data_IF_654047841598
#
_entry.id   IF_654047841598
#
_cell.length_a   1.000
_cell.length_b   1.000
_cell.length_c   1.000
_cell.angle_alpha   90.00
_cell.angle_beta   90.00
_cell.angle_gamma   90.00
#
_symmetry.space_group_name_H-M   'P 1'
#
loop_
_entity.id
_entity.type
_entity.pdbx_description
1 polymer ?
#
# COMPACT_ATOMS: atom_id res chain seq x y z
N UNK A 1 -14.44 -6.13 3.32
CA UNK A 1 -13.85 -6.33 2.36
C UNK A 1 -13.18 -4.82 2.27
N UNK A 2 -12.03 -4.68 2.16
CA UNK A 2 -11.53 -3.52 1.87
C UNK A 2 -11.82 -3.30 -0.07
N UNK A 3 -11.96 -1.94 0.19
CA UNK A 3 -12.61 -0.81 -0.82
C UNK A 3 -11.33 -0.01 -1.34
N UNK A 4 -10.78 0.17 -2.49
CA UNK A 4 -9.79 1.40 -2.94
C UNK A 4 -10.58 2.35 -3.61
N UNK A 5 -10.66 3.23 -3.74
CA UNK A 5 -10.74 4.87 -3.72
C UNK A 5 -9.69 5.29 -5.39
N UNK A 6 -8.71 5.44 -4.88
CA UNK A 6 -7.47 5.94 -5.59
C UNK A 6 -6.11 5.92 -5.34
N UNK A 7 -5.49 5.28 -6.43
CA UNK A 7 -3.75 5.10 -5.57
C UNK A 7 -2.99 5.96 -6.36
N UNK A 8 -1.69 6.40 -6.02
CA UNK A 8 -0.50 6.52 -6.29
C UNK A 8 0.55 5.53 -6.10
N UNK A 9 1.48 5.41 -7.45
CA UNK A 9 2.47 4.47 -7.40
C UNK A 9 3.73 5.16 -7.76
N UNK A 10 4.79 5.27 -7.62
CA UNK A 10 6.46 5.74 -7.62
C UNK A 10 7.30 4.87 -7.45
N UNK A 11 8.41 4.96 -8.15
CA UNK A 11 9.65 3.88 -8.41
C UNK A 11 10.49 4.84 -7.15
N UNK A 12 10.47 3.48 -6.28
CA UNK A 12 12.01 4.00 -5.33
C UNK A 12 12.87 3.76 -6.28
N UNK A 13 13.71 5.04 -6.35
CA UNK A 13 15.30 5.22 -6.75
C UNK A 13 16.13 3.94 -6.01
N UNK A 14 17.00 3.58 -6.35
CA UNK A 14 17.97 2.46 -6.08
C UNK A 14 19.33 3.44 -6.59
N UNK A 15 19.50 4.64 -5.84
CA UNK A 15 21.21 5.06 -6.61
C UNK A 15 22.36 4.52 -6.43
N UNK A 16 22.02 3.35 -5.50
CA UNK A 16 23.56 2.61 -5.51
C UNK A 16 23.17 0.78 -6.01
N UNK A 17 22.25 0.49 -6.42
CA UNK A 17 22.28 -0.51 -7.59
C UNK A 17 22.59 -1.59 -6.20
N UNK A 18 22.12 -2.14 -5.18
CA UNK A 18 22.55 -2.85 -4.22
C UNK A 18 21.14 -3.89 -3.56
N UNK A 19 19.71 -3.56 -4.49
CA UNK A 19 18.82 -3.91 -3.99
C UNK A 19 18.99 -4.57 -5.54
N UNK A 20 18.10 -6.44 -5.45
CA UNK A 20 17.62 -6.59 -6.00
C UNK A 20 16.46 -6.35 -6.24
N UNK A 21 15.95 -6.60 -7.75
CA UNK A 21 14.38 -6.51 -8.12
C UNK A 21 13.83 -4.84 -7.68
N UNK A 22 12.87 -4.26 -8.76
CA UNK A 22 12.53 -3.25 -8.55
C UNK A 22 11.56 -3.00 -7.67
N UNK A 23 11.87 -1.78 -6.89
CA UNK A 23 10.92 -1.36 -5.42
C UNK A 23 9.90 -0.13 -6.24
N UNK A 24 8.45 -0.32 -5.71
CA UNK A 24 7.18 0.38 -5.95
C UNK A 24 6.96 1.24 -4.46
N UNK A 25 6.54 2.41 -4.35
CA UNK A 25 5.78 2.86 -2.95
C UNK A 25 4.67 3.04 -3.90
N UNK A 26 3.85 2.36 -3.45
CA UNK A 26 2.41 3.05 -3.22
C UNK A 26 1.97 3.44 -2.00
N UNK A 27 0.77 4.19 -2.40
CA UNK A 27 -0.38 5.05 -1.50
C UNK A 27 -1.31 4.66 -1.93
N UNK A 28 -2.41 3.76 -1.30
CA UNK A 28 -3.26 3.65 -1.76
C UNK A 28 -4.84 4.32 -1.06
N UNK A 29 -5.38 4.68 -1.25
CA UNK A 29 -6.76 5.25 -0.53
C UNK A 29 -7.76 4.51 -0.08
N UNK A 30 -7.94 3.88 0.75
CA UNK A 30 -9.11 3.14 1.48
C UNK A 30 -10.56 3.79 1.48
N UNK A 31 -11.73 3.21 1.11
CA UNK A 31 -12.60 4.09 1.47
C UNK A 31 -13.33 2.72 2.49
N UNK A 32 -13.16 3.31 3.51
CA UNK A 32 -13.43 2.43 4.73
C UNK A 32 -14.59 3.11 5.31
N UNK A 33 -15.53 2.09 6.03
CA UNK A 33 -17.04 2.38 6.22
C UNK A 33 -16.84 3.00 7.56
N UNK A 34 -18.07 3.78 8.16
CA UNK A 34 -17.83 4.51 9.50
C UNK A 34 -17.81 3.29 11.12
N UNK A 35 -18.33 2.35 10.59
CA UNK A 35 -18.43 1.21 11.52
C UNK A 35 -17.44 0.21 11.27
N UNK A 36 -16.42 0.76 10.82
CA UNK A 36 -15.09 0.03 10.57
C UNK A 36 -14.35 0.21 11.67
N UNK A 37 -13.33 -0.84 12.14
CA UNK A 37 -12.05 -0.55 13.06
C UNK A 37 -10.75 0.23 12.52
N UNK A 38 -11.00 0.32 10.78
CA UNK A 38 -9.72 1.41 10.24
C UNK A 38 -10.32 2.74 10.23
N UNK A 39 -11.76 2.79 10.26
CA UNK A 39 -12.12 4.38 10.30
C UNK A 39 -11.75 5.35 10.70
N UNK A 40 -11.39 6.44 10.02
CA UNK A 40 -10.92 7.73 10.64
C UNK A 40 -11.84 9.21 9.72
N UNK A 41 -12.00 10.06 9.99
CA UNK A 41 -12.82 10.59 9.58
C UNK A 41 -11.72 11.23 8.58
N UNK A 42 -10.81 11.40 8.39
CA UNK A 42 -10.15 12.42 7.23
C UNK A 42 -9.45 11.71 6.44
N UNK A 43 -10.33 10.16 6.45
CA UNK A 43 -9.63 9.10 5.45
C UNK A 43 -8.47 8.19 5.75
N UNK A 44 -8.19 6.89 5.28
CA UNK A 44 -7.28 6.44 5.57
C UNK A 44 -6.42 5.75 4.05
N UNK A 45 -4.84 5.97 3.87
CA UNK A 45 -4.59 5.31 3.54
C UNK A 45 -3.48 4.14 3.38
N UNK A 46 -3.29 3.02 2.63
CA UNK A 46 -2.14 2.49 2.55
C UNK A 46 -1.03 2.62 2.44
N UNK A 47 0.34 2.81 2.35
CA UNK A 47 1.35 3.22 2.27
C UNK A 47 2.24 1.76 2.25
N UNK A 48 2.44 1.03 1.07
CA UNK A 48 2.74 -0.13 0.96
C UNK A 48 4.26 -0.09 -0.27
N UNK A 49 5.30 -0.95 0.00
CA UNK A 49 6.45 -1.21 -0.33
C UNK A 49 6.50 -2.20 -1.00
N UNK A 50 6.50 -2.29 -2.44
CA UNK A 50 6.14 -3.57 -3.60
C UNK A 50 7.36 -3.80 -4.00
N UNK A 51 8.05 -5.40 -3.59
CA UNK A 51 9.60 -5.43 -4.32
C UNK A 51 8.96 -6.36 -5.34
N UNK A 52 9.28 -6.17 -6.64
CA UNK A 52 9.30 -6.96 -7.80
C UNK A 52 10.77 -7.19 -8.05
N UNK A 53 10.82 -8.98 -8.28
CA UNK A 53 12.05 -9.41 -8.19
C UNK A 53 11.76 -10.54 -9.20
N UNK A 54 12.28 -10.72 -10.44
CA UNK A 54 11.69 -11.77 -11.39
C UNK A 54 10.47 -11.99 -11.84
N UNK A 55 10.09 -12.99 -11.12
CA UNK A 55 8.62 -12.97 -11.38
C UNK A 55 7.59 -13.32 -10.09
N UNK A 56 8.29 -12.59 -9.03
CA UNK A 56 7.73 -12.44 -7.69
C UNK A 56 7.50 -11.04 -7.06
N UNK A 57 5.96 -10.87 -6.82
CA UNK A 57 5.70 -9.90 -6.37
C UNK A 57 5.59 -9.90 -5.17
N UNK A 58 6.29 -9.22 -4.07
CA UNK A 58 5.82 -9.42 -2.65
C UNK A 58 5.42 -7.70 -2.01
N UNK A 59 5.14 -7.59 -0.88
CA UNK A 59 5.03 -6.37 0.04
C UNK A 59 6.14 -6.54 1.00
N UNK A 60 6.94 -5.56 0.86
CA UNK A 60 8.31 -5.59 2.23
C UNK A 60 7.88 -5.06 3.09
N UNK A 61 7.02 -4.01 3.40
CA UNK A 61 6.23 -3.52 4.53
C UNK A 61 5.41 -2.50 3.77
N UNK A 62 4.30 -2.57 4.86
CA UNK A 62 3.31 -1.71 4.52
C UNK A 62 3.13 -0.87 5.88
N UNK A 63 2.15 0.80 5.77
CA UNK A 63 1.45 1.47 7.29
C UNK A 63 0.52 1.76 6.78
N UNK A 64 -0.11 2.35 7.36
CA UNK A 64 -1.94 2.43 7.60
C UNK A 64 -1.24 4.32 7.64
N UNK A 65 -1.91 4.93 7.25
CA UNK A 65 -1.57 6.86 7.84
C UNK A 65 -3.37 7.62 7.35
N UNK A 66 -3.03 8.30 7.80
CA UNK A 66 -4.19 9.24 7.65
C UNK A 66 -4.57 9.96 6.21
N UNK A 67 -5.09 10.32 5.47
CA UNK A 67 -4.99 10.39 3.88
C UNK A 67 -4.36 12.12 3.66
N UNK A 68 -5.06 12.61 4.53
CA UNK A 68 -4.85 14.15 4.56
C UNK A 68 -3.65 14.25 5.35
N UNK A 69 -3.55 13.81 6.57
CA UNK A 69 -1.83 14.71 7.39
C UNK A 69 -0.70 13.78 6.95
N UNK A 70 -0.85 12.30 6.97
CA UNK A 70 0.20 11.57 6.34
C UNK A 70 0.61 11.10 7.83
N UNK A 71 -0.03 11.25 8.90
CA UNK A 71 0.05 10.91 10.46
C UNK A 71 -0.38 9.16 10.48
N UNK A 72 1.19 8.61 10.32
CA UNK A 72 0.41 7.29 10.84
C UNK A 72 -0.13 6.66 11.87
N UNK A 73 -0.82 6.19 11.24
CA UNK A 73 -2.13 5.25 11.96
C UNK A 73 -1.79 3.52 13.12
N UNK A 74 -2.00 3.36 14.19
CA UNK A 74 -1.48 2.72 14.86
C UNK A 74 -2.71 1.31 14.70
N UNK A 75 -2.81 1.06 13.31
CA UNK A 75 -3.48 -0.03 12.99
C UNK A 75 -3.11 -1.03 11.92
N UNK A 76 -3.50 -2.41 11.83
CA UNK A 76 -2.71 -3.31 11.48
C UNK A 76 -4.45 -3.47 10.24
N UNK A 77 -3.73 -4.16 8.94
CA UNK A 77 -4.53 -4.73 8.33
C UNK A 77 -5.05 -6.40 8.64
N UNK A 78 -6.31 -6.85 8.66
CA UNK A 78 -6.50 -8.38 8.38
C UNK A 78 -5.57 -8.90 7.73
N UNK A 79 -5.03 -10.18 7.71
CA UNK A 79 -4.37 -11.29 6.36
C UNK A 79 -5.29 -11.14 5.36
N UNK A 80 -6.47 -11.19 5.72
CA UNK A 80 -7.39 -11.42 3.97
C UNK A 80 -7.29 -9.59 3.15
N UNK A 81 -7.57 -8.89 3.89
CA UNK A 81 -7.47 -7.38 3.19
C UNK A 81 -5.87 -6.68 2.76
N UNK A 82 -4.92 -7.46 3.49
CA UNK A 82 -3.24 -7.33 3.18
C UNK A 82 -3.24 -8.16 1.70
N UNK A 83 -3.69 -9.42 1.67
CA UNK A 83 -3.76 -10.35 0.59
C UNK A 83 -4.73 -9.42 -0.83
N UNK A 84 -5.95 -8.88 -0.61
CA UNK A 84 -6.48 -8.21 -1.33
C UNK A 84 -5.55 -6.95 -1.67
N UNK A 85 -4.92 -6.15 -0.59
CA UNK A 85 -4.02 -4.89 -1.13
C UNK A 85 -3.15 -5.42 -1.97
N UNK A 86 -2.36 -6.86 -1.48
CA UNK A 86 -0.86 -7.17 -2.24
C UNK A 86 -1.51 -7.41 -3.91
N UNK A 87 -2.88 -8.24 -4.21
CA UNK A 87 -3.08 -8.30 -5.56
C UNK A 87 -3.40 -6.95 -6.21
N UNK A 88 -4.14 -6.16 -5.81
CA UNK A 88 -3.85 -4.47 -5.99
C UNK A 88 -3.18 -3.66 -6.39
N UNK A 89 -2.02 -4.13 -5.70
CA UNK A 89 -0.72 -3.73 -6.10
C UNK A 89 0.04 -4.34 -7.26
N UNK A 90 -0.17 -5.84 -7.24
CA UNK A 90 0.63 -6.29 -8.53
C UNK A 90 0.05 -5.77 -9.60
N UNK A 91 -1.58 -5.92 -9.65
CA UNK A 91 -2.65 -5.50 -11.12
C UNK A 91 -2.33 -4.47 -11.23
N UNK A 92 -1.62 -3.25 -10.60
CA UNK A 92 -1.29 -1.51 -10.96
C UNK A 92 0.06 -1.57 -11.11
N UNK A 93 1.06 -2.07 -11.18
CA UNK A 93 2.28 -2.36 -11.09
C UNK A 93 2.71 -1.34 -13.00
N UNK A 94 3.60 -0.20 -12.36
CA UNK A 94 3.84 0.20 -13.87
C UNK A 94 4.50 -0.46 -14.65
N UNK A 95 4.24 -0.20 -15.89
CA UNK A 95 5.57 -0.91 -16.92
C UNK A 95 7.06 -0.56 -17.47
#
# INVERSE_FOLDING_TARGET
>A
MLTFTSYSVENVKDPFGILTGKRYEFVVQLDVPEDDELYVENGVSARAIIKVDEDQVSIVSYDLQETTTGQLLDFDMEEDEEAVLLLFCKEHLPE
#
